data_IF_968788335359
#
_entry.id   IF_968788335359
#
_cell.length_a   1.000
_cell.length_b   1.000
_cell.length_c   1.000
_cell.angle_alpha   90.00
_cell.angle_beta   90.00
_cell.angle_gamma   90.00
#
_symmetry.space_group_name_H-M   'P 1'
#
loop_
_entity.id
_entity.type
_entity.pdbx_description
1 polymer ?
#
# COMPACT_ATOMS: atom_id res chain seq x y z
N UNK A 1 -2.10 11.66 10.14
CA UNK A 1 -2.90 10.59 10.10
C UNK A 1 -3.63 10.26 10.57
N UNK A 2 -4.82 10.23 9.79
CA UNK A 2 -6.26 10.20 10.48
C UNK A 2 -6.28 8.88 10.80
N UNK A 3 -6.14 7.34 10.24
CA UNK A 3 -6.08 6.21 10.91
C UNK A 3 -7.30 5.44 9.70
N UNK A 4 -7.45 6.59 8.33
CA UNK A 4 -8.68 6.11 7.64
C UNK A 4 -8.15 5.21 6.87
N UNK A 5 -9.03 4.09 6.04
CA UNK A 5 -8.99 3.57 4.52
C UNK A 5 -9.33 4.57 3.73
N UNK A 6 -8.21 4.65 3.14
CA UNK A 6 -8.43 5.36 1.65
C UNK A 6 -8.21 4.45 0.37
N UNK A 7 -9.49 4.68 -0.47
CA UNK A 7 -9.67 4.14 -2.02
C UNK A 7 -9.46 2.37 -1.54
N UNK A 8 -9.98 2.30 -1.23
CA UNK A 8 -10.30 0.29 -0.94
C UNK A 8 -11.18 -0.14 -1.96
N UNK A 9 -9.93 -0.87 -2.44
CA UNK A 9 -10.06 -2.22 -3.89
C UNK A 9 -10.17 -3.56 -3.00
N UNK A 10 -11.31 -4.07 -4.15
CA UNK A 10 -11.76 -5.69 -3.52
C UNK A 10 -11.76 -6.28 -5.21
N UNK A 11 -10.90 -7.22 -5.81
CA UNK A 11 -11.22 -7.98 -6.56
C UNK A 11 -10.21 -9.27 -6.74
N UNK A 12 -10.27 -9.82 -8.27
CA UNK A 12 -10.44 -11.20 -7.99
C UNK A 12 -9.03 -11.05 -7.80
N UNK A 13 -7.86 -10.81 -8.10
CA UNK A 13 -6.60 -10.60 -8.14
C UNK A 13 -5.83 -10.11 -7.29
N UNK A 14 -4.74 -10.44 -7.47
CA UNK A 14 -3.35 -9.20 -6.75
C UNK A 14 -1.81 -8.98 -7.62
N UNK A 15 -2.11 -9.10 -8.25
CA UNK A 15 -1.01 -8.57 -9.89
C UNK A 15 -0.38 -7.13 -9.23
N UNK A 16 1.12 -7.09 -10.11
CA UNK A 16 1.45 -5.83 -10.32
C UNK A 16 0.57 -4.71 -10.83
N UNK A 17 -0.41 -4.55 -11.50
CA UNK A 17 -1.07 -3.67 -12.39
C UNK A 17 -2.47 -3.68 -11.19
N UNK A 18 -3.08 -4.21 -10.35
CA UNK A 18 -3.82 -4.23 -9.74
C UNK A 18 -3.35 -3.56 -8.19
N UNK A 19 -2.14 -3.31 -8.39
CA UNK A 19 -1.41 -2.52 -7.03
C UNK A 19 -0.93 -1.53 -7.55
N UNK A 20 -0.54 -1.24 -8.72
CA UNK A 20 -0.37 -0.18 -9.57
C UNK A 20 -1.48 0.98 -9.40
N UNK A 21 -2.83 0.29 -9.70
CA UNK A 21 -4.46 0.96 -9.64
C UNK A 21 -4.73 1.32 -8.67
N UNK A 22 -4.01 0.95 -7.47
CA UNK A 22 -4.78 0.52 -6.07
C UNK A 22 -4.10 1.99 -5.54
N UNK A 23 -2.69 2.01 -5.72
CA UNK A 23 -1.78 3.48 -5.62
C UNK A 23 -2.41 4.43 -6.02
N UNK A 24 -2.28 4.29 -7.87
CA UNK A 24 -2.70 5.42 -8.33
C UNK A 24 -4.22 6.28 -8.02
N UNK A 25 -5.14 5.25 -8.26
CA UNK A 25 -6.32 6.08 -7.09
C UNK A 25 -5.89 6.43 -5.63
N UNK A 26 -5.24 5.55 -4.99
CA UNK A 26 -5.10 6.29 -3.74
C UNK A 26 -4.61 8.00 -3.80
N UNK A 27 -3.25 7.82 -4.82
CA UNK A 27 -2.99 9.52 -5.14
C UNK A 27 -3.89 10.42 -5.66
N UNK A 28 -4.70 9.75 -6.57
CA UNK A 28 -5.74 11.09 -6.76
C UNK A 28 -6.77 11.21 -6.22
N UNK A 29 -7.00 10.61 -4.50
CA UNK A 29 -7.77 11.60 -3.59
C UNK A 29 -6.66 12.88 -3.03
N UNK A 30 -5.69 13.03 -3.77
CA UNK A 30 -5.27 14.37 -3.52
C UNK A 30 -4.17 14.04 -4.49
N UNK A 31 -3.92 14.92 -5.67
CA UNK A 31 -2.57 14.57 -6.57
C UNK A 31 -1.54 15.28 -6.20
N UNK A 32 -2.08 16.47 -5.71
CA UNK A 32 -1.15 17.48 -5.32
C UNK A 32 -0.11 17.30 -4.18
N UNK A 33 -0.68 16.44 -3.32
CA UNK A 33 0.21 16.04 -1.83
C UNK A 33 1.83 14.94 -2.09
N UNK A 34 2.30 15.38 -1.12
CA UNK A 34 3.29 14.50 -1.16
C UNK A 34 3.00 13.46 -0.29
N UNK A 35 3.27 11.71 -1.06
CA UNK A 35 2.93 10.75 -0.70
C UNK A 35 3.90 9.77 0.04
N UNK A 36 3.99 8.85 0.62
CA UNK A 36 4.43 8.13 1.29
C UNK A 36 4.05 7.01 1.64
N UNK A 37 4.51 5.88 1.02
CA UNK A 37 3.78 4.31 1.10
C UNK A 37 4.73 3.88 1.86
N UNK A 38 4.28 2.95 3.18
CA UNK A 38 5.05 2.34 3.78
C UNK A 38 4.07 0.89 3.73
N UNK A 39 5.12 -0.02 3.22
CA UNK A 39 5.00 -1.00 2.53
C UNK A 39 5.48 -2.46 2.40
N UNK A 40 5.03 -3.68 2.70
CA UNK A 40 6.06 -5.00 2.86
C UNK A 40 7.29 -5.21 1.98
N UNK A 41 7.59 -6.40 1.83
CA UNK A 41 9.09 -6.66 0.60
C UNK A 41 8.21 -7.77 -0.78
N UNK A 42 7.01 -7.76 -0.39
CA UNK A 42 6.11 -8.14 -2.08
C UNK A 42 6.72 -7.89 -2.90
N UNK A 43 7.20 -8.64 -4.09
CA UNK A 43 7.40 -8.27 -5.17
C UNK A 43 6.43 -7.55 -6.08
N UNK A 44 5.44 -7.17 -5.86
CA UNK A 44 4.18 -6.82 -6.51
C UNK A 44 4.49 -4.64 -6.20
N UNK A 45 5.01 -4.94 -5.28
CA UNK A 45 5.59 -3.14 -4.20
C UNK A 45 6.91 -2.77 -4.69
N UNK A 46 7.55 -3.73 -5.88
CA UNK A 46 8.99 -3.66 -6.50
C UNK A 46 8.64 -3.42 -8.02
N UNK A 47 7.74 -3.63 -8.40
CA UNK A 47 7.06 -3.53 -9.88
C UNK A 47 7.86 -2.88 -11.09
N UNK A 48 8.02 -3.29 -12.43
CA UNK A 48 7.90 -2.18 -13.03
C UNK A 48 6.86 -1.15 -13.52
N UNK A 49 5.63 -1.84 -13.20
CA UNK A 49 4.26 -0.92 -13.18
C UNK A 49 4.62 0.18 -12.18
N UNK A 50 4.70 0.12 -10.97
CA UNK A 50 5.19 0.97 -10.13
C UNK A 50 6.08 2.51 -10.56
N UNK A 51 7.03 1.61 -10.68
CA UNK A 51 7.96 2.90 -11.26
C UNK A 51 7.79 3.67 -12.54
N UNK A 52 6.72 2.85 -13.53
CA UNK A 52 6.27 3.81 -14.30
C UNK A 52 5.33 4.84 -13.78
N UNK A 53 4.58 4.65 -12.82
CA UNK A 53 3.69 5.53 -12.16
C UNK A 53 4.17 6.26 -11.59
N UNK A 54 5.54 6.23 -11.13
CA UNK A 54 5.81 6.81 -10.10
C UNK A 54 6.62 7.82 -10.89
N UNK A 55 7.63 7.64 -11.82
CA UNK A 55 7.74 8.21 -13.02
C UNK A 55 6.87 9.50 -13.48
N UNK A 56 5.73 8.90 -14.16
CA UNK A 56 4.74 9.88 -14.89
C UNK A 56 4.10 10.81 -13.82
N UNK A 57 3.67 10.57 -12.72
CA UNK A 57 3.18 11.19 -11.72
C UNK A 57 3.93 12.48 -11.00
N UNK A 58 5.21 12.00 -10.64
CA UNK A 58 6.30 12.43 -10.36
C UNK A 58 6.88 13.81 -11.93
N UNK A 59 6.75 13.79 -12.31
CA UNK A 59 7.47 14.34 -13.70
C UNK A 59 8.56 13.92 -14.31
N UNK A 60 9.26 12.60 -13.68
CA UNK A 60 10.20 12.55 -14.27
C UNK A 60 10.60 11.82 -15.66
N UNK A 61 11.35 12.60 -16.35
CA UNK A 61 11.83 12.23 -18.04
C UNK A 61 12.86 11.21 -17.68
N UNK A 62 13.35 11.15 -17.26
CA UNK A 62 14.56 10.18 -16.89
C UNK A 62 14.45 8.42 -17.86
N UNK A 63 15.37 7.85 -18.46
CA UNK A 63 14.94 6.76 -19.14
C UNK A 63 14.55 5.38 -18.65
N UNK A 64 13.52 5.30 -17.79
CA UNK A 64 13.73 4.14 -17.09
C UNK A 64 14.21 2.78 -17.59
N UNK A 65 14.31 2.47 -18.95
CA UNK A 65 14.95 1.45 -19.37
C UNK A 65 14.34 -0.01 -19.31
N UNK A 66 14.46 -0.66 -19.76
CA UNK A 66 13.86 -2.24 -20.21
C UNK A 66 13.55 -3.09 -19.20
N UNK A 67 12.43 -3.26 -19.12
CA UNK A 67 11.87 -4.45 -17.58
C UNK A 67 13.66 -5.70 -17.90
N UNK A 68 14.04 -6.11 -17.04
CA UNK A 68 14.59 -7.15 -16.55
C UNK A 68 16.12 -7.37 -17.48
N UNK A 69 16.14 -6.08 -18.16
CA UNK A 69 17.40 -5.74 -19.11
C UNK A 69 18.30 -4.60 -18.61
N UNK A 70 17.68 -3.61 -18.80
CA UNK A 70 18.86 -2.02 -18.74
C UNK A 70 18.10 -0.47 -17.65
N UNK A 71 18.62 -0.43 -17.44
CA UNK A 71 18.10 1.09 -16.39
C UNK A 71 17.47 0.91 -15.10
N UNK A 72 16.70 1.83 -14.84
CA UNK A 72 15.89 1.63 -13.74
C UNK A 72 15.01 0.43 -13.44
N UNK A 73 14.86 -0.18 -14.92
CA UNK A 73 13.74 -1.70 -14.63
C UNK A 73 14.35 -2.74 -14.55
N UNK A 74 15.75 -2.73 -14.79
CA UNK A 74 16.85 -4.17 -15.20
C UNK A 74 16.20 -4.91 -13.60
N UNK A 75 16.25 -4.34 -12.51
CA UNK A 75 16.03 -5.38 -11.53
C UNK A 75 15.33 -5.12 -10.03
N UNK A 76 14.41 -5.58 -9.57
CA UNK A 76 14.13 -5.51 -8.45
C UNK A 76 14.64 -4.74 -7.55
N UNK A 77 15.97 -4.37 -7.25
CA UNK A 77 16.92 -3.78 -6.50
C UNK A 77 17.29 -2.56 -7.14
N UNK A 78 17.21 -2.34 -8.67
CA UNK A 78 17.44 -0.89 -9.30
C UNK A 78 15.99 -0.55 -8.89
N UNK A 79 14.49 -1.11 -9.31
CA UNK A 79 13.58 -0.48 -9.12
C UNK A 79 13.04 0.29 -7.51
N UNK A 80 13.35 -0.68 -6.16
CA UNK A 80 13.50 -0.55 -5.09
C UNK A 80 13.97 0.99 -4.59
N UNK A 81 15.48 1.11 -5.15
CA UNK A 81 16.49 2.56 -4.59
C UNK A 81 15.59 3.43 -5.64
N UNK A 82 15.04 3.61 -6.67
CA UNK A 82 14.10 4.02 -7.71
C UNK A 82 12.82 5.00 -6.78
N UNK A 83 12.08 3.84 -6.23
CA UNK A 83 11.11 4.21 -5.52
C UNK A 83 11.42 4.44 -3.96
N UNK A 84 12.56 4.35 -3.69
CA UNK A 84 13.17 4.51 -2.40
C UNK A 84 13.51 6.57 -2.29
N UNK A 85 13.72 6.85 -3.66
CA UNK A 85 14.27 8.10 -3.39
C UNK A 85 13.79 9.43 -2.79
N UNK A 86 14.25 9.83 -2.20
CA UNK A 86 13.30 10.93 -0.78
C UNK A 86 13.75 12.06 -1.90
N UNK A 87 13.47 12.70 -2.74
CA UNK A 87 13.76 13.37 -4.10
C UNK A 87 12.21 13.20 -4.57
N UNK A 88 11.50 12.51 -4.56
CA UNK A 88 10.41 11.98 -5.03
C UNK A 88 9.41 12.19 -4.08
N UNK A 89 8.23 12.94 -4.59
CA UNK A 89 7.03 13.14 -4.21
C UNK A 89 6.12 12.19 -3.90
N UNK A 90 6.41 11.29 -4.81
CA UNK A 90 5.46 10.29 -4.13
C UNK A 90 7.03 8.90 -4.02
N UNK A 91 6.55 8.49 -2.49
CA UNK A 91 7.86 7.40 -2.44
C UNK A 91 7.38 6.23 -1.51
N UNK A 92 8.18 5.28 -1.60
CA UNK A 92 8.18 3.93 -0.92
C UNK A 92 8.94 3.88 0.36
N UNK A 93 9.02 3.27 1.59
CA UNK A 93 9.15 2.87 2.33
C UNK A 93 9.19 1.24 2.55
N UNK A 94 10.14 0.78 2.62
CA UNK A 94 9.98 -0.79 3.04
C UNK A 94 10.09 -0.93 4.26
N UNK A 95 9.06 -1.99 4.88
CA UNK A 95 9.33 -2.59 6.00
C UNK A 95 10.45 -3.70 6.23
N UNK A 96 11.25 -3.57 7.37
CA UNK A 96 11.92 -5.26 7.71
C UNK A 96 12.06 -6.40 6.77
N UNK A 97 12.59 -7.16 6.28
CA UNK A 97 11.94 -8.38 6.18
C UNK A 97 11.75 -9.29 7.80
N UNK A 98 10.67 -9.78 7.58
CA UNK A 98 10.02 -10.67 8.33
C UNK A 98 9.33 -9.92 9.98
N UNK A 99 9.36 -8.41 9.54
CA UNK A 99 8.51 -7.68 10.52
C UNK A 99 7.23 -7.06 9.64
N UNK A 100 6.25 -8.19 9.27
CA UNK A 100 5.41 -7.51 8.70
C UNK A 100 4.15 -6.50 9.53
N UNK A 101 4.52 -6.66 10.67
CA UNK A 101 3.87 -6.72 12.00
C UNK A 101 3.94 -5.30 12.25
N UNK A 102 5.05 -4.34 11.42
CA UNK A 102 4.81 -3.18 11.76
C UNK A 102 4.46 -2.27 10.36
N UNK A 103 3.52 -3.21 9.82
CA UNK A 103 2.92 -2.27 8.95
C UNK A 103 1.59 -2.28 9.38
N UNK A 104 1.24 -1.23 9.02
CA UNK A 104 -0.51 -0.76 10.05
C UNK A 104 -1.13 -1.27 9.41
N UNK A 105 -1.48 -1.91 8.19
CA UNK A 105 -2.62 -2.23 7.58
C UNK A 105 -2.64 -3.64 8.19
N UNK A 106 -1.81 -4.59 8.71
CA UNK A 106 -2.13 -5.87 9.24
C UNK A 106 -3.38 -5.63 10.28
N UNK A 107 -2.64 -4.70 11.40
CA UNK A 107 -3.64 -4.59 12.63
C UNK A 107 -5.11 -3.51 11.78
N UNK A 108 -5.34 -3.07 10.58
CA UNK A 108 -6.67 -2.80 10.13
C UNK A 108 -6.93 -3.85 10.07
N UNK A 109 -7.07 -5.12 9.00
CA UNK A 109 -6.94 -6.52 9.12
C UNK A 109 -7.23 -7.24 9.91
N UNK A 110 -7.11 -7.19 10.96
CA UNK A 110 -7.17 -7.73 12.12
C UNK A 110 -8.70 -6.86 13.00
N UNK A 111 -8.56 -6.20 12.89
CA UNK A 111 -10.05 -5.50 13.48
C UNK A 111 -11.43 -6.00 12.13
N UNK A 112 -11.21 -6.24 10.74
CA UNK A 112 -11.77 -6.19 9.64
C UNK A 112 -12.01 -7.38 10.05
N UNK A 113 -10.88 -8.80 10.30
CA UNK A 113 -11.42 -10.19 10.70
C UNK A 113 -12.18 -10.18 12.12
N UNK A 114 -11.60 -9.69 13.00
CA UNK A 114 -13.37 -9.70 14.30
C UNK A 114 -14.22 -8.85 14.68
N UNK A 115 -14.16 -8.19 13.40
CA UNK A 115 -15.36 -7.14 14.00
C UNK A 115 -16.77 -7.48 12.37
N UNK A 116 -16.29 -8.25 11.61
CA UNK A 116 -16.45 -8.31 10.16
C UNK A 116 -16.94 -10.05 9.80
N UNK A 117 -15.37 -10.57 9.55
CA UNK A 117 -15.25 -12.09 8.83
C UNK A 117 -15.41 -13.16 9.46
N UNK A 118 -15.18 -12.74 10.98
CA UNK A 118 -15.62 -13.79 12.06
C UNK A 118 -17.19 -13.88 12.65
N UNK A 119 -17.77 -12.81 12.29
CA UNK A 119 -19.22 -12.59 12.90
C UNK A 119 -20.41 -12.44 12.03
N UNK A 120 -20.58 -12.58 10.54
CA UNK A 120 -20.78 -12.94 9.54
C UNK A 120 -20.77 -13.74 8.54
N UNK A 121 -21.99 -14.65 7.97
CA UNK A 121 -22.25 -15.58 7.10
C UNK A 121 -21.80 -14.90 5.85
N UNK A 122 -21.60 -14.79 5.01
CA UNK A 122 -21.61 -14.15 3.15
C UNK A 122 -22.65 -15.70 2.47
N UNK A 123 -23.33 -14.62 1.84
CA UNK A 123 -24.23 -16.02 0.80
C UNK A 123 -23.61 -15.75 -0.80
N UNK A 124 -22.24 -14.93 -1.09
CA UNK A 124 -21.56 -14.77 -2.34
C UNK A 124 -20.45 -13.77 -2.43
N UNK A 125 -19.20 -14.10 -2.86
CA UNK A 125 -18.16 -12.86 -3.06
C UNK A 125 -18.83 -11.91 -3.26
N UNK A 126 -19.70 -11.26 -3.78
CA UNK A 126 -20.60 -9.69 -4.31
C UNK A 126 -21.02 -9.52 -2.64
N UNK A 127 -21.67 -10.62 -1.96
CA UNK A 127 -22.43 -10.28 -0.55
C UNK A 127 -21.16 -9.59 0.45
N UNK A 128 -19.84 -10.59 0.59
CA UNK A 128 -18.76 -10.31 1.41
C UNK A 128 -18.18 -8.76 0.84
N UNK A 129 -18.09 -8.70 -0.56
CA UNK A 129 -17.30 -7.51 -0.74
C UNK A 129 -18.32 -6.52 -0.72
N UNK A 130 -19.85 -6.12 -1.00
CA UNK A 130 -20.48 -4.95 -0.46
C UNK A 130 -20.41 -4.92 1.14
N UNK A 131 -20.51 -5.76 1.68
CA UNK A 131 -20.63 -5.55 3.47
C UNK A 131 -18.99 -5.44 4.04
N UNK A 132 -17.56 -5.49 3.14
CA UNK A 132 -16.74 -5.23 3.28
C UNK A 132 -16.51 -3.60 3.08
N UNK A 133 -17.57 -2.94 1.81
CA UNK A 133 -16.96 -1.87 1.80
C UNK A 133 -18.26 -0.97 2.44
N UNK A 134 -19.13 -1.70 3.40
CA UNK A 134 -20.23 -0.69 3.80
C UNK A 134 -19.53 -0.87 5.18
N UNK A 135 -18.84 -1.74 5.78
CA UNK A 135 -17.75 -1.52 7.07
C UNK A 135 -16.21 -0.48 7.02
N UNK A 136 -16.05 -0.64 5.33
CA UNK A 136 -14.91 0.27 5.60
C UNK A 136 -15.53 1.56 5.57
N UNK A 137 -16.69 1.74 5.44
CA UNK A 137 -17.39 3.31 5.43
C UNK A 137 -17.84 3.60 6.62
N UNK A 138 -17.82 2.50 7.56
CA UNK A 138 -18.49 3.16 8.86
C UNK A 138 -17.56 2.89 9.93
N UNK A 139 -16.07 2.16 9.47
CA UNK A 139 -14.51 2.32 10.28
C UNK A 139 -14.56 3.86 10.24
N UNK A 140 -14.50 4.39 8.74
CA UNK A 140 -14.24 5.92 8.24
C UNK A 140 -14.66 7.00 8.92
N UNK A 141 -16.40 6.97 9.36
CA UNK A 141 -17.20 7.49 9.62
C UNK A 141 -16.63 7.52 11.14
N UNK A 142 -16.69 6.56 12.15
CA UNK A 142 -17.06 6.11 13.30
C UNK A 142 -15.33 5.53 14.23
N UNK A 143 -14.90 5.05 13.49
CA UNK A 143 -13.92 4.32 14.74
C UNK A 143 -12.65 4.60 14.06
N UNK A 144 -12.22 5.49 13.06
CA UNK A 144 -10.86 5.62 12.44
C UNK A 144 -10.10 6.93 13.63
N UNK A 145 -9.45 6.58 13.94
CA UNK A 145 -8.48 7.29 14.87
C UNK A 145 -7.22 7.20 14.51
N UNK A 146 -6.27 8.53 14.64
CA UNK A 146 -4.80 8.13 14.44
C UNK A 146 -3.95 7.18 15.01
N UNK A 147 -2.99 6.70 14.73
CA UNK A 147 -2.41 5.63 14.96
C UNK A 147 -1.56 6.21 15.99
N UNK A 148 -1.88 5.71 17.64
CA UNK A 148 -0.41 6.07 18.58
C UNK A 148 0.65 4.62 18.63
N UNK A 149 1.74 5.07 17.91
CA UNK A 149 3.23 4.31 17.75
C UNK A 149 3.32 4.50 19.66
N UNK A 150 3.50 3.16 20.25
CA UNK A 150 4.58 3.29 21.39
C UNK A 150 5.33 2.12 21.57
N UNK A 151 5.94 2.06 20.27
CA UNK A 151 6.99 1.24 19.86
C UNK A 151 7.94 2.23 19.72
N UNK A 152 9.07 2.83 20.37
CA UNK A 152 10.37 3.42 20.22
C UNK A 152 11.32 2.74 19.18
N UNK A 153 11.03 1.91 18.25
CA UNK A 153 12.24 1.51 17.10
C UNK A 153 13.43 0.80 17.88
N UNK A 154 13.80 0.83 19.17
CA UNK A 154 14.67 -0.10 19.81
C UNK A 154 14.24 -1.48 19.92
N UNK A 155 15.26 -2.15 19.26
CA UNK A 155 15.28 -3.59 19.40
C UNK A 155 15.15 -4.38 20.55
N UNK A 156 14.37 -5.26 21.19
CA UNK A 156 14.55 -6.00 22.25
C UNK A 156 15.91 -6.84 22.52
N UNK A 157 16.88 -6.14 23.17
CA UNK A 157 17.75 -6.53 23.66
C UNK A 157 17.36 -8.62 24.50
N UNK A 158 18.33 -9.26 23.53
CA UNK A 158 17.98 -10.65 23.98
C UNK A 158 18.71 -10.71 25.72
#
# INVERSE_FOLDING_TARGET
VTGRVLSPSIGPTRTEIDFGTHIEKTIDTDPGATWIFVVDQLDTHRSAKLVELVARRCGITEVLGVKGKTGILKSKKTRKKFLEDASHRIRFVYTPRHCSWLNQIEIWFSILARRLLKRSSFTSTEDLKTRALEFIAYFNSVLAKPFRWTYTGRPLKA
#
